data_IF_279542071166
#
_entry.id   IF_279542071166
#
_cell.length_a   1.000
_cell.length_b   1.000
_cell.length_c   1.000
_cell.angle_alpha   90.00
_cell.angle_beta   90.00
_cell.angle_gamma   90.00
#
_symmetry.space_group_name_H-M   'P 1'
#
loop_
_entity.id
_entity.type
_entity.pdbx_description
1 polymer ?
#
# COMPACT_ATOMS: atom_id res chain seq x y z
N UNK A 1 22.28 -12.13 17.95
CA UNK A 1 22.02 -11.87 16.04
C UNK A 1 20.80 -13.09 16.09
N UNK A 2 19.68 -12.71 15.85
CA UNK A 2 18.41 -13.65 16.14
C UNK A 2 17.83 -13.30 14.50
N UNK A 3 17.36 -14.53 14.15
CA UNK A 3 16.78 -15.06 13.16
C UNK A 3 15.42 -13.39 12.65
N UNK A 4 15.16 -13.15 13.69
CA UNK A 4 13.97 -11.78 13.87
C UNK A 4 15.04 -10.53 13.09
N UNK A 5 15.97 -10.43 13.42
CA UNK A 5 17.08 -9.13 13.12
C UNK A 5 18.18 -9.35 11.48
N UNK A 6 17.87 -10.49 11.44
CA UNK A 6 18.21 -11.24 9.98
C UNK A 6 17.49 -10.52 9.21
N UNK A 7 16.01 -10.92 9.13
CA UNK A 7 14.77 -10.85 8.51
C UNK A 7 14.80 -9.27 8.45
N UNK A 8 14.59 -8.62 9.11
CA UNK A 8 14.01 -7.18 9.21
C UNK A 8 15.45 -6.06 8.41
N UNK A 9 16.95 -7.00 8.43
CA UNK A 9 18.07 -6.33 7.65
C UNK A 9 17.64 -6.72 6.16
N UNK A 10 16.72 -8.08 6.01
CA UNK A 10 16.67 -8.71 4.63
C UNK A 10 15.49 -7.91 4.00
N UNK A 11 14.62 -7.32 4.45
CA UNK A 11 13.43 -6.46 4.39
C UNK A 11 13.91 -5.39 3.58
N UNK A 12 14.60 -4.58 4.45
CA UNK A 12 15.11 -3.28 3.90
C UNK A 12 16.07 -3.44 2.44
N UNK A 13 16.50 -4.26 2.62
CA UNK A 13 17.39 -4.79 1.10
C UNK A 13 17.50 -5.14 0.16
N UNK A 14 16.27 -6.30 0.27
CA UNK A 14 15.78 -7.31 -1.24
C UNK A 14 14.18 -6.93 -1.12
N UNK A 15 13.64 -6.93 -0.03
CA UNK A 15 11.93 -6.73 -0.33
C UNK A 15 11.54 -5.27 -0.98
N UNK A 16 12.19 -3.80 -0.94
CA UNK A 16 12.25 -3.24 -0.88
C UNK A 16 12.98 -2.31 -2.52
N UNK A 17 13.86 -3.76 -2.46
CA UNK A 17 14.53 -3.15 -3.91
C UNK A 17 14.15 -2.04 -4.90
N UNK A 18 14.26 -1.55 -5.32
CA UNK A 18 13.26 -1.19 -6.78
C UNK A 18 13.74 -1.94 -7.90
N UNK A 19 15.06 -2.57 -7.96
CA UNK A 19 14.93 -3.06 -8.93
C UNK A 19 14.43 -4.70 -9.22
N UNK A 20 13.51 -5.18 -8.13
CA UNK A 20 12.74 -6.29 -8.29
C UNK A 20 11.47 -6.36 -7.46
N UNK A 21 10.97 -5.04 -6.55
CA UNK A 21 9.59 -5.59 -6.39
C UNK A 21 8.98 -3.90 -5.67
N UNK A 22 9.80 -3.14 -5.70
CA UNK A 22 9.45 -1.62 -5.66
C UNK A 22 9.41 -0.84 -6.50
N UNK A 23 8.85 0.48 -6.70
CA UNK A 23 8.44 1.21 -7.73
C UNK A 23 8.52 2.37 -7.06
N UNK A 24 9.65 3.62 -7.55
CA UNK A 24 9.38 4.87 -7.19
C UNK A 24 8.22 5.40 -7.53
N UNK A 25 7.14 5.94 -6.17
CA UNK A 25 6.14 6.34 -6.29
C UNK A 25 6.36 8.07 -5.62
N UNK A 26 5.49 9.26 -5.93
CA UNK A 26 5.14 10.44 -5.13
C UNK A 26 4.41 10.29 -4.60
N UNK A 27 4.31 10.28 -2.86
CA UNK A 27 3.51 10.86 -1.75
C UNK A 27 3.73 11.92 -1.03
N UNK A 28 2.90 12.45 -1.86
CA UNK A 28 2.62 14.07 -1.66
C UNK A 28 3.73 14.76 -1.89
N UNK A 29 4.80 15.60 -1.65
CA UNK A 29 5.91 16.25 -1.57
C UNK A 29 7.24 15.31 -1.79
N UNK A 30 7.46 13.64 -1.58
CA UNK A 30 8.05 13.09 -1.36
C UNK A 30 8.23 11.70 -2.19
N UNK A 31 9.54 11.54 -2.50
CA UNK A 31 9.48 10.20 -3.94
C UNK A 31 9.75 9.48 -2.57
N UNK A 32 9.00 8.07 -2.64
CA UNK A 32 9.44 7.23 -1.67
C UNK A 32 9.53 6.04 -2.40
N UNK A 33 9.82 4.27 -2.67
CA UNK A 33 9.55 3.12 -2.58
C UNK A 33 8.44 2.30 -2.49
N UNK A 34 7.64 2.51 -3.11
CA UNK A 34 6.55 1.65 -2.72
C UNK A 34 6.42 -0.32 -3.46
N UNK A 35 6.23 -0.99 -2.82
CA UNK A 35 5.73 -2.06 -3.22
C UNK A 35 4.37 -1.59 -3.76
N UNK A 36 3.51 -1.63 -4.68
CA UNK A 36 2.09 -1.49 -5.30
C UNK A 36 1.62 -2.85 -5.65
N UNK A 37 0.61 -3.43 -4.20
CA UNK A 37 -0.03 -4.67 -4.85
C UNK A 37 -1.16 -4.81 -5.94
N UNK A 38 -0.68 -4.78 -7.11
CA UNK A 38 -1.87 -4.67 -8.35
C UNK A 38 -2.72 -6.11 -8.07
N UNK A 39 -1.90 -7.07 -7.76
CA UNK A 39 -2.52 -8.57 -7.77
C UNK A 39 -3.64 -9.22 -7.30
N UNK A 40 -4.31 -8.56 -5.73
CA UNK A 40 -5.22 -8.46 -5.57
C UNK A 40 -6.46 -8.08 -5.72
N UNK A 41 -6.36 -7.67 -7.19
CA UNK A 41 -7.53 -7.13 -8.07
C UNK A 41 -8.31 -8.50 -8.76
N UNK A 42 -7.06 -9.03 -9.56
CA UNK A 42 -7.16 -10.69 -10.52
C UNK A 42 -8.03 -11.67 -9.65
N UNK A 43 -7.23 -11.77 -8.63
CA UNK A 43 -7.48 -13.03 -7.32
C UNK A 43 -8.70 -12.66 -6.95
N UNK A 44 -9.08 -11.77 -6.60
CA UNK A 44 -10.34 -11.48 -5.96
C UNK A 44 -11.81 -11.60 -7.01
N UNK A 45 -11.47 -11.20 -8.06
CA UNK A 45 -12.11 -11.61 -9.33
C UNK A 45 -12.75 -12.31 -9.29
N UNK A 46 -11.94 -13.74 -9.01
CA UNK A 46 -12.34 -15.19 -9.02
C UNK A 46 -13.23 -15.78 -7.81
N UNK A 47 -12.87 -15.05 -6.80
CA UNK A 47 -13.05 -15.69 -5.39
C UNK A 47 -14.70 -15.11 -4.49
N UNK A 48 -14.94 -14.09 -5.75
CA UNK A 48 -15.93 -13.29 -4.68
C UNK A 48 -17.28 -12.86 -5.38
N UNK A 49 -17.82 -13.30 -6.81
CA UNK A 49 -18.91 -12.83 -7.49
C UNK A 49 -19.87 -12.11 -7.08
N UNK A 50 -20.56 -12.41 -5.58
CA UNK A 50 -21.53 -11.91 -4.94
C UNK A 50 -21.80 -10.90 -3.72
N UNK A 51 -20.82 -10.37 -3.36
CA UNK A 51 -20.60 -9.82 -2.63
C UNK A 51 -20.63 -7.95 -3.05
N UNK A 52 -19.52 -7.70 -3.82
CA UNK A 52 -19.57 -6.29 -4.04
C UNK A 52 -20.34 -6.28 -5.10
N UNK A 53 -21.00 -7.13 -6.08
CA UNK A 53 -22.18 -6.63 -6.84
C UNK A 53 -23.85 -5.97 -6.36
N UNK A 54 -23.48 -6.48 -4.86
CA UNK A 54 -24.90 -6.14 -4.54
C UNK A 54 -24.88 -4.20 -3.79
N UNK A 55 -23.52 -3.95 -3.78
CA UNK A 55 -23.48 -2.36 -3.70
C UNK A 55 -23.15 -1.97 -4.68
N UNK A 56 -23.00 -1.99 -5.95
CA UNK A 56 -23.15 -1.76 -7.17
C UNK A 56 -21.72 -0.49 -7.11
N UNK A 57 -20.90 -0.72 -5.86
CA UNK A 57 -19.86 0.38 -6.33
C UNK A 57 -18.53 -0.73 -5.99
N UNK A 58 -18.34 -0.70 -7.35
CA UNK A 58 -16.49 -1.46 -7.28
C UNK A 58 -15.40 0.12 -7.30
N UNK A 59 -15.03 0.35 -5.75
CA UNK A 59 -14.67 1.48 -5.50
C UNK A 59 -13.01 0.82 -5.87
N UNK A 60 -12.28 1.40 -7.14
CA UNK A 60 -10.64 0.74 -7.22
C UNK A 60 -10.00 0.93 -5.85
N UNK A 61 -9.93 0.00 -5.18
CA UNK A 61 -8.91 -0.59 -3.95
C UNK A 61 -7.53 -0.78 -4.45
N UNK A 62 -6.49 0.04 -3.96
CA UNK A 62 -4.73 0.15 -4.31
C UNK A 62 -4.78 -0.22 -2.97
N UNK A 63 -3.37 -0.82 -2.53
CA UNK A 63 -2.33 -1.84 -1.42
C UNK A 63 -1.66 -1.44 -1.99
N UNK A 64 -0.33 -0.82 -1.25
CA UNK A 64 0.63 -0.26 -1.49
C UNK A 64 1.38 -1.21 0.47
N UNK A 65 2.92 -1.31 0.38
CA UNK A 65 3.80 -1.36 0.90
C UNK A 65 4.99 -0.06 1.11
N UNK A 66 5.22 0.16 2.26
CA UNK A 66 6.32 0.76 2.08
C UNK A 66 7.13 1.03 3.66
N UNK A 67 8.64 1.27 3.93
CA UNK A 67 9.02 1.11 4.86
C UNK A 67 8.72 2.19 6.20
N UNK A 68 8.52 1.86 7.13
CA UNK A 68 7.97 2.43 8.30
C UNK A 68 9.15 3.74 8.08
N UNK A 69 10.28 3.57 8.18
CA UNK A 69 11.49 4.48 8.77
C UNK A 69 11.34 5.61 7.16
N UNK A 70 11.01 5.10 6.43
CA UNK A 70 11.29 6.27 5.17
C UNK A 70 9.76 6.86 5.11
N UNK A 71 8.36 6.19 5.25
CA UNK A 71 7.27 6.84 5.00
C UNK A 71 7.35 7.97 6.37
N UNK A 72 7.68 7.69 7.84
CA UNK A 72 7.36 8.66 9.11
C UNK A 72 6.41 7.56 10.06
N UNK A 73 5.96 8.60 10.49
CA UNK A 73 4.24 8.12 11.56
C UNK A 73 3.30 7.24 10.56
N UNK A 74 2.87 6.54 11.20
CA UNK A 74 1.53 5.93 10.09
C UNK A 74 0.46 6.09 10.04
N UNK A 75 -0.14 6.75 8.91
CA UNK A 75 -1.22 7.83 8.60
C UNK A 75 -2.03 6.94 9.34
N UNK A 76 -3.34 7.82 9.87
CA UNK A 76 -4.58 8.28 9.94
C UNK A 76 -5.69 7.73 9.20
N UNK A 77 -6.01 6.38 9.43
CA UNK A 77 -7.26 5.76 8.69
C UNK A 77 -8.50 7.17 8.33
N UNK A 78 -8.92 7.04 7.23
CA UNK A 78 -10.00 8.57 6.96
C UNK A 78 -9.43 9.17 5.87
N UNK A 79 -7.84 9.68 6.45
CA UNK A 79 -7.28 10.90 5.74
C UNK A 79 -7.09 10.56 3.98
N UNK A 80 -6.83 11.89 3.62
CA UNK A 80 -6.75 11.82 2.03
C UNK A 80 -5.18 11.79 1.86
N UNK A 81 -4.58 10.71 1.17
CA UNK A 81 -2.97 10.02 0.29
C UNK A 81 -2.54 11.30 -1.47
N UNK A 82 -2.09 11.81 -1.02
CA UNK A 82 -2.06 12.14 -2.74
C UNK A 82 -1.03 11.37 -3.34
N UNK A 83 -1.14 10.24 -4.54
CA UNK A 83 0.06 9.29 -4.41
C UNK A 83 0.33 9.33 -6.10
N UNK A 84 1.15 9.39 -6.93
CA UNK A 84 1.44 10.17 -8.19
C UNK A 84 0.34 11.26 -8.48
N UNK A 85 0.09 12.34 -8.07
CA UNK A 85 -0.62 13.50 -8.06
C UNK A 85 -2.04 12.91 -8.43
N UNK A 86 -2.56 11.68 -8.12
CA UNK A 86 -4.20 11.45 -7.64
C UNK A 86 -4.39 11.08 -6.12
N UNK A 87 -5.76 11.58 -5.70
CA UNK A 87 -5.64 11.38 -4.35
C UNK A 87 -6.42 10.55 -3.89
N UNK A 88 -5.95 10.05 -2.98
CA UNK A 88 -6.93 8.84 -2.19
C UNK A 88 -7.23 8.95 -1.02
N UNK A 89 -8.22 7.81 -0.36
CA UNK A 89 -8.61 8.23 0.71
C UNK A 89 -7.78 6.87 1.66
N UNK A 90 -7.24 6.84 2.63
CA UNK A 90 -6.74 5.73 3.66
C UNK A 90 -7.62 5.05 4.08
N UNK A 91 -8.11 3.98 3.81
CA UNK A 91 -9.08 2.84 4.45
C UNK A 91 -8.65 1.67 5.29
N UNK A 92 -7.26 1.70 5.49
CA UNK A 92 -6.57 0.53 6.62
C UNK A 92 -4.99 0.92 6.44
N UNK A 93 -4.30 0.87 7.91
CA UNK A 93 -2.94 1.23 7.75
C UNK A 93 -2.46 0.10 8.76
N UNK A 94 -1.89 -0.81 8.70
CA UNK A 94 -1.02 -1.89 9.88
C UNK A 94 0.22 -1.25 9.56
N UNK A 95 0.77 -1.58 10.99
CA UNK A 95 2.74 -1.54 10.93
C UNK A 95 3.00 -3.09 11.58
N UNK A 96 3.33 -3.95 10.21
CA UNK A 96 4.41 -4.62 10.67
C UNK A 96 5.33 -5.00 10.71
N UNK A 97 5.96 -4.94 12.54
CA UNK A 97 6.85 -4.46 12.78
C UNK A 97 8.26 -3.91 11.93
N UNK A 98 7.76 -2.55 11.26
CA UNK A 98 8.62 -2.03 10.45
C UNK A 98 8.31 -1.41 9.04
N UNK A 99 7.68 -2.52 8.43
CA UNK A 99 6.87 -1.69 7.12
C UNK A 99 5.56 -1.66 7.16
N UNK A 100 4.96 -0.59 6.70
CA UNK A 100 3.62 0.06 6.84
C UNK A 100 2.64 -0.92 5.25
N UNK A 101 1.65 -1.11 5.70
CA UNK A 101 0.54 -2.35 4.67
C UNK A 101 -0.43 -0.72 4.93
N UNK A 102 -0.66 0.17 3.78
CA UNK A 102 -1.54 1.13 3.49
C UNK A 102 -2.27 0.44 2.75
N UNK A 103 -3.90 0.56 2.65
CA UNK A 103 -5.13 0.59 1.81
C UNK A 103 -5.56 1.62 1.75
N UNK A 104 -5.68 1.82 0.07
CA UNK A 104 -6.16 3.33 -0.12
C UNK A 104 -7.65 2.99 -1.11
N UNK A 105 -8.54 3.69 -1.13
CA UNK A 105 -9.87 4.13 -2.06
C UNK A 105 -9.66 5.06 -2.66
N UNK A 106 -9.89 4.78 -4.03
CA UNK A 106 -9.97 5.93 -4.90
C UNK A 106 -10.92 6.94 -4.68
N UNK A 107 -10.95 8.33 -4.73
CA UNK A 107 -12.02 8.99 -4.26
C UNK A 107 -12.60 9.29 -5.84
N UNK A 108 -13.76 9.01 -5.94
CA UNK A 108 -14.42 9.81 -7.18
C UNK A 108 -14.68 11.23 -6.88
N UNK A 109 -14.15 11.75 -8.22
CA UNK A 109 -13.93 13.31 -8.19
C UNK A 109 -15.54 13.80 -8.38
N UNK A 110 -16.32 14.59 -7.72
CA UNK A 110 -17.03 15.11 -7.68
C UNK A 110 -17.09 16.11 -9.16
#
# INVERSE_FOLDING_TARGET
>A
MGFKDIVKKDIEKVFFNPEEFGSPHQIGDRTLNLIIDDNEMVEREKRTPLKDLADGTYRRKLMFYVAAREFGPLPAVGKLLSLDGRQYRIIDAVNEDGVYSISLEAVRGI
#
